data_IF_579140062590
#
_entry.id   IF_579140062590
#
_cell.length_a   1.000
_cell.length_b   1.000
_cell.length_c   1.000
_cell.angle_alpha   90.00
_cell.angle_beta   90.00
_cell.angle_gamma   90.00
#
_symmetry.space_group_name_H-M   'P 1'
#
loop_
_entity.id
_entity.type
_entity.pdbx_description
1 polymer ?
#
# COMPACT_ATOMS: atom_id res chain seq x y z
N UNK A 1 8.04 4.38 -0.28
CA UNK A 1 6.83 3.75 -0.34
C UNK A 1 5.89 4.38 -0.50
N UNK A 2 5.36 5.51 -1.42
CA UNK A 2 4.39 6.69 -1.67
C UNK A 2 2.79 6.25 -2.07
N UNK A 3 2.87 4.73 -2.40
CA UNK A 3 1.68 4.27 -2.00
C UNK A 3 0.96 3.62 -1.47
N UNK A 4 1.98 3.80 0.23
CA UNK A 4 1.28 3.01 1.15
C UNK A 4 1.09 1.26 0.98
N UNK A 5 0.46 0.43 2.12
CA UNK A 5 0.63 -0.76 1.53
C UNK A 5 -1.21 -0.99 1.73
N UNK A 6 -1.18 -1.94 1.03
CA UNK A 6 -2.99 -2.89 1.07
C UNK A 6 -2.92 -3.81 1.68
N UNK A 7 -3.99 -3.76 2.38
CA UNK A 7 -4.37 -5.19 2.94
C UNK A 7 -5.78 -5.92 2.56
N UNK A 8 -5.55 -7.25 2.10
CA UNK A 8 -7.01 -7.22 1.67
C UNK A 8 -6.82 -8.71 1.59
N UNK A 9 -8.21 -9.48 1.11
CA UNK A 9 -8.28 -11.18 1.28
C UNK A 9 -8.51 -11.49 2.90
N UNK A 10 -8.73 -10.72 3.52
CA UNK A 10 -7.99 -11.29 5.03
C UNK A 10 -9.20 -12.26 5.41
N UNK A 11 -8.77 -13.59 5.96
CA UNK A 11 -10.03 -14.69 6.30
C UNK A 11 -9.01 -14.64 7.98
N UNK A 12 -9.67 -16.35 7.97
CA UNK A 12 -9.13 -16.42 9.65
C UNK A 12 -8.09 -16.83 9.84
N UNK A 13 -7.23 -17.22 9.07
CA UNK A 13 -5.62 -17.63 9.21
C UNK A 13 -4.94 -17.01 7.72
N UNK A 14 -5.23 -16.71 7.16
CA UNK A 14 -4.56 -15.60 5.88
C UNK A 14 -5.06 -14.63 5.81
N UNK A 15 -3.95 -13.79 4.82
CA UNK A 15 -4.09 -12.51 4.47
C UNK A 15 -3.08 -12.23 3.53
N UNK A 16 -3.09 -10.90 2.25
CA UNK A 16 -2.64 -10.37 1.34
C UNK A 16 -2.55 -9.00 1.68
N UNK A 17 -0.89 -8.93 1.81
CA UNK A 17 -0.46 -8.04 1.95
C UNK A 17 0.46 -7.00 0.62
N UNK A 18 -0.33 -6.47 -0.27
CA UNK A 18 0.07 -5.50 -1.56
C UNK A 18 0.94 -4.39 -1.10
N UNK A 19 2.35 -4.37 -1.84
CA UNK A 19 3.09 -3.42 -1.61
C UNK A 19 3.46 -2.57 -3.25
N UNK A 20 4.17 -1.68 -3.31
CA UNK A 20 4.76 -1.18 -4.24
C UNK A 20 6.38 -0.25 -3.90
N UNK A 21 7.55 -0.64 -4.54
CA UNK A 21 8.60 0.39 -3.84
C UNK A 21 8.31 1.36 -5.16
N UNK A 22 8.42 2.65 -4.34
CA UNK A 22 8.88 3.49 -5.23
C UNK A 22 9.59 4.64 -5.19
N UNK A 23 10.13 5.16 -6.68
CA UNK A 23 12.11 6.07 -6.20
C UNK A 23 11.84 7.18 -5.32
N UNK A 24 10.39 7.94 -4.78
CA UNK A 24 10.18 9.02 -3.64
C UNK A 24 9.31 8.15 -2.20
N UNK A 25 9.62 8.96 -1.46
CA UNK A 25 8.59 8.59 -0.26
C UNK A 25 7.32 8.87 -0.72
N UNK A 26 7.30 10.23 -1.36
CA UNK A 26 5.87 11.08 -1.68
C UNK A 26 5.74 11.11 -3.19
N UNK A 27 4.39 11.47 -3.12
CA UNK A 27 4.11 11.71 -4.71
C UNK A 27 4.56 13.05 -4.94
N UNK A 28 4.89 13.48 -6.07
CA UNK A 28 5.23 14.57 -6.52
C UNK A 28 4.64 15.52 -6.73
N UNK A 29 5.01 16.65 -5.65
CA UNK A 29 3.95 17.76 -5.52
C UNK A 29 4.02 18.86 -6.12
N UNK A 30 5.36 19.08 -7.05
CA UNK A 30 5.76 19.88 -8.27
C UNK A 30 5.58 19.97 -9.20
N UNK A 31 5.30 18.73 -9.95
CA UNK A 31 4.91 18.16 -10.95
C UNK A 31 4.55 19.09 -12.05
N UNK A 32 3.92 18.69 -13.29
CA UNK A 32 3.53 19.48 -14.42
C UNK A 32 1.78 18.81 -14.20
N UNK A 33 1.12 19.74 -14.02
CA UNK A 33 -0.71 19.51 -13.97
C UNK A 33 -0.90 18.88 -15.25
N UNK A 34 -1.84 17.97 -15.42
CA UNK A 34 -2.10 17.71 -16.67
C UNK A 34 -3.50 19.08 -16.96
N UNK A 35 -3.14 19.42 -18.58
CA UNK A 35 -3.68 20.80 -19.26
C UNK A 35 -5.51 20.86 -19.40
N UNK A 36 -5.97 19.43 -19.32
CA UNK A 36 -7.33 19.28 -19.85
C UNK A 36 -8.23 18.13 -18.89
N UNK A 37 -8.45 19.07 -18.26
CA UNK A 37 -9.85 18.86 -17.15
C UNK A 37 -10.76 18.72 -17.70
N UNK A 38 -11.22 19.03 -18.83
CA UNK A 38 -12.63 18.85 -19.57
C UNK A 38 -12.55 18.07 -20.50
N UNK A 39 -11.07 17.56 -21.30
CA UNK A 39 -11.37 16.58 -22.18
C UNK A 39 -12.02 14.97 -21.57
N UNK A 40 -12.32 13.86 -22.23
CA UNK A 40 -12.05 12.98 -21.67
C UNK A 40 -11.58 12.28 -21.70
N UNK A 41 -10.20 12.51 -22.38
CA UNK A 41 -8.95 12.12 -22.34
C UNK A 41 -8.07 12.95 -21.78
N UNK A 42 -6.98 12.69 -20.46
CA UNK A 42 -6.37 13.36 -20.28
C UNK A 42 -4.65 12.87 -21.41
N UNK A 43 -4.30 13.96 -21.97
CA UNK A 43 -2.78 14.12 -22.73
C UNK A 43 -1.80 14.44 -22.07
N UNK A 44 -0.84 13.92 -21.96
CA UNK A 44 0.02 14.60 -21.56
C UNK A 44 0.40 16.06 -22.25
N UNK A 45 1.49 17.09 -21.99
CA UNK A 45 1.71 17.92 -22.13
C UNK A 45 2.94 17.66 -23.11
N UNK A 46 2.90 18.60 -24.29
CA UNK A 46 4.34 18.36 -25.06
C UNK A 46 5.37 18.31 -24.40
N UNK A 47 6.22 16.93 -24.55
CA UNK A 47 8.26 16.85 -24.21
C UNK A 47 8.06 16.55 -22.49
N UNK A 48 6.74 16.02 -21.85
CA UNK A 48 6.54 15.63 -20.83
C UNK A 48 6.25 14.46 -20.65
N UNK A 49 6.31 13.34 -19.64
CA UNK A 49 6.51 12.12 -19.48
C UNK A 49 5.83 11.73 -18.03
N UNK A 50 5.00 10.99 -18.23
CA UNK A 50 4.22 10.78 -17.02
C UNK A 50 4.97 10.79 -15.43
N UNK A 51 5.79 10.99 -15.51
CA UNK A 51 6.74 10.97 -14.14
C UNK A 51 6.67 12.29 -13.46
N UNK A 52 7.25 13.15 -14.77
CA UNK A 52 6.85 14.60 -14.73
C UNK A 52 5.88 15.37 -14.06
N UNK A 53 4.32 14.47 -13.97
CA UNK A 53 3.33 15.05 -13.70
C UNK A 53 3.24 14.90 -12.20
N UNK A 54 2.33 16.10 -12.11
CA UNK A 54 1.47 16.16 -10.38
C UNK A 54 0.86 15.40 -10.21
N UNK A 55 1.17 14.65 -8.69
CA UNK A 55 0.64 13.47 -8.44
C UNK A 55 1.13 11.93 -8.97
N UNK A 56 2.58 12.15 -9.94
CA UNK A 56 2.72 10.69 -10.25
C UNK A 56 4.17 10.34 -9.05
N UNK A 57 4.02 8.95 -8.87
CA UNK A 57 4.68 8.21 -8.32
C UNK A 57 5.73 7.13 -9.00
N UNK A 58 6.62 8.05 -9.54
CA UNK A 58 7.69 6.63 -10.15
C UNK A 58 7.58 5.60 -9.50
N UNK A 59 7.92 4.30 -10.04
CA UNK A 59 8.56 3.02 -9.21
C UNK A 59 9.76 2.74 -9.40
N UNK A 60 10.85 2.14 -8.49
CA UNK A 60 11.59 1.75 -8.56
C UNK A 60 12.35 0.19 -8.20
N UNK A 61 13.45 -0.42 -8.95
CA UNK A 61 13.80 -2.02 -9.02
C UNK A 61 13.99 -1.99 -7.78
N UNK A 62 13.96 -3.14 -6.72
CA UNK A 62 14.18 -3.04 -5.34
C UNK A 62 14.44 -4.26 -4.91
N UNK A 63 14.08 -4.80 -3.56
CA UNK A 63 14.06 -5.92 -3.14
C UNK A 63 12.70 -5.67 -1.96
N UNK A 64 11.75 -6.47 -1.40
CA UNK A 64 10.60 -5.66 -0.97
C UNK A 64 10.62 -7.24 -0.12
N UNK A 65 10.04 -6.96 1.66
CA UNK A 65 9.72 -8.43 2.36
C UNK A 65 8.79 -7.88 3.60
N UNK A 66 7.86 -8.72 4.05
CA UNK A 66 7.30 -7.99 5.10
C UNK A 66 7.60 -9.01 6.05
N UNK A 67 7.88 -8.17 7.51
CA UNK A 67 7.39 -8.65 8.78
C UNK A 67 6.10 -8.35 9.74
N UNK A 68 5.53 -9.21 10.37
CA UNK A 68 4.39 -9.18 11.22
C UNK A 68 4.21 -10.13 12.15
N UNK A 69 3.71 -9.32 13.26
CA UNK A 69 3.53 -10.40 14.34
C UNK A 69 2.06 -10.28 15.11
N UNK A 70 1.43 -10.54 16.18
CA UNK A 70 0.59 -10.36 16.79
C UNK A 70 0.38 -9.03 17.33
N UNK A 71 -0.35 -8.22 17.51
CA UNK A 71 -0.33 -6.89 18.14
C UNK A 71 -0.35 -7.51 19.82
N UNK A 72 0.64 -6.42 20.40
CA UNK A 72 0.58 -6.13 21.70
C UNK A 72 1.36 -7.66 22.26
N UNK A 73 2.17 -8.31 21.40
CA UNK A 73 2.82 -9.93 21.51
C UNK A 73 3.84 -9.18 21.86
N UNK A 74 5.30 -9.69 22.46
CA UNK A 74 6.17 -9.79 22.33
C UNK A 74 7.51 -10.66 21.67
N UNK A 75 6.24 -11.75 20.78
CA UNK A 75 7.06 -12.81 20.00
C UNK A 75 8.02 -12.38 18.89
N UNK A 76 8.61 -13.12 18.91
CA UNK A 76 9.37 -12.56 17.36
C UNK A 76 9.00 -12.40 16.11
N UNK A 77 8.73 -11.34 15.57
CA UNK A 77 7.79 -11.14 14.47
C UNK A 77 8.15 -12.34 13.28
N UNK A 78 7.74 -12.71 12.54
CA UNK A 78 7.36 -13.97 11.14
C UNK A 78 8.04 -12.95 10.22
N UNK A 79 8.72 -13.18 9.53
CA UNK A 79 9.51 -12.36 8.33
C UNK A 79 9.68 -13.35 6.96
N UNK A 80 9.36 -13.03 5.92
CA UNK A 80 9.12 -13.20 4.46
C UNK A 80 10.35 -13.18 3.93
N UNK A 81 10.87 -14.09 2.69
CA UNK A 81 12.04 -13.99 2.22
C UNK A 81 11.69 -12.50 1.15
N UNK A 82 13.06 -11.94 1.26
CA UNK A 82 13.29 -10.64 0.09
C UNK A 82 12.37 -11.04 -1.38
N UNK A 83 11.99 -10.10 -1.75
CA UNK A 83 11.51 -10.57 -2.94
C UNK A 83 11.49 -9.55 -4.18
N UNK A 84 12.49 -9.85 -5.29
CA UNK A 84 12.90 -8.64 -6.39
C UNK A 84 11.46 -8.12 -6.68
N UNK A 85 11.33 -6.63 -7.22
CA UNK A 85 10.14 -5.98 -7.43
C UNK A 85 11.04 -5.09 -9.62
N UNK A 86 10.14 -5.58 -10.12
CA UNK A 86 10.74 -4.63 -11.45
C UNK A 86 9.92 -4.36 -12.01
N UNK A 87 9.98 -3.49 -13.09
CA UNK A 87 8.73 -2.52 -14.26
C UNK A 87 8.26 -3.71 -14.82
N UNK A 88 8.56 -4.95 -14.70
CA UNK A 88 7.79 -5.88 -15.61
C UNK A 88 6.50 -6.34 -14.87
N UNK A 89 6.85 -6.34 -13.33
CA UNK A 89 5.70 -6.13 -12.37
C UNK A 89 5.51 -4.99 -12.16
N UNK A 90 5.09 -3.62 -12.64
CA UNK A 90 5.03 -2.59 -12.40
C UNK A 90 5.94 -2.16 -10.74
N UNK A 91 6.43 -2.89 -10.27
CA UNK A 91 7.35 -2.50 -9.25
C UNK A 91 6.74 -3.13 -7.73
N UNK A 92 5.87 -3.91 -7.80
CA UNK A 92 4.69 -4.67 -6.73
C UNK A 92 5.12 -5.83 -6.86
N UNK A 93 4.68 -5.95 -5.19
CA UNK A 93 4.36 -7.39 -4.87
C UNK A 93 3.48 -8.04 -4.22
N UNK A 94 2.62 -8.89 -4.05
CA UNK A 94 1.84 -9.36 -3.56
C UNK A 94 2.14 -10.46 -2.45
N UNK A 95 2.18 -10.21 -1.01
CA UNK A 95 2.64 -11.01 -0.16
C UNK A 95 1.57 -11.77 0.32
N UNK A 96 1.46 -13.35 0.34
CA UNK A 96 0.28 -14.02 1.17
C UNK A 96 1.02 -14.62 2.74
N UNK A 97 0.45 -14.05 3.16
CA UNK A 97 0.41 -14.44 4.90
C UNK A 97 -0.28 -15.33 5.31
N UNK A 98 0.20 -16.42 5.81
CA UNK A 98 -0.51 -17.90 5.92
C UNK A 98 -0.34 -18.48 7.84
N UNK A 99 -1.23 -19.43 8.51
CA UNK A 99 -1.37 -19.48 9.21
C UNK A 99 -1.00 -18.55 10.72
N UNK A 100 -1.97 -17.51 10.36
CA UNK A 100 -2.47 -16.58 11.21
C UNK A 100 -3.41 -17.04 12.28
N UNK A 101 -3.29 -16.07 12.93
CA UNK A 101 -4.83 -16.72 14.69
C UNK A 101 -5.65 -15.78 14.23
N UNK A 102 -7.05 -16.89 14.37
CA UNK A 102 -8.57 -16.16 13.69
C UNK A 102 -9.15 -15.18 15.02
N UNK A 103 -9.57 -14.26 14.46
CA UNK A 103 -9.91 -13.20 15.62
C UNK A 103 -8.25 -12.36 16.32
N UNK A 104 -6.94 -12.38 15.43
CA UNK A 104 -6.23 -11.12 15.98
C UNK A 104 -5.84 -10.20 15.19
N UNK A 105 -5.31 -9.12 16.17
CA UNK A 105 -4.98 -7.63 15.71
C UNK A 105 -3.35 -8.20 14.83
N UNK A 106 -2.58 -7.96 13.59
CA UNK A 106 -1.47 -8.13 13.50
C UNK A 106 -0.46 -6.68 13.26
N UNK A 107 0.12 -6.50 13.81
CA UNK A 107 1.36 -5.34 13.09
C UNK A 107 1.95 -6.04 11.81
N UNK A 108 1.96 -4.99 10.96
CA UNK A 108 3.06 -5.68 9.30
C UNK A 108 3.59 -4.31 9.18
N UNK A 109 4.61 -4.61 9.21
CA UNK A 109 6.52 -4.10 8.54
C UNK A 109 6.50 -4.04 7.41
N UNK A 110 6.48 -3.66 6.63
CA UNK A 110 6.91 -3.72 4.91
C UNK A 110 8.08 -2.97 4.88
N UNK A 111 9.10 -3.76 4.60
CA UNK A 111 10.47 -3.26 4.20
C UNK A 111 11.14 -3.01 2.80
N UNK A 112 11.90 -2.28 2.33
CA UNK A 112 12.04 -2.01 1.04
C UNK A 112 13.67 -2.03 1.13
N UNK A 113 14.17 -2.40 -0.05
CA UNK A 113 16.13 -2.03 0.36
C UNK A 113 16.15 -2.24 -1.59
N UNK A 114 17.59 -1.25 -2.36
CA UNK A 114 17.77 -1.13 -3.02
C UNK A 114 18.49 -2.36 -3.95
N UNK A 115 19.47 -3.17 -3.35
CA UNK A 115 20.09 -3.76 -3.92
C UNK A 115 20.57 -5.30 -2.82
N UNK A 116 20.74 -6.10 -3.20
CA UNK A 116 20.35 -7.76 -2.66
C UNK A 116 21.86 -7.74 -1.75
N UNK A 117 21.20 -7.81 -0.57
CA UNK A 117 22.40 -8.01 0.53
C UNK A 117 22.61 -6.44 1.44
N UNK A 118 22.05 -5.06 1.19
CA UNK A 118 22.23 -4.03 1.52
C UNK A 118 20.63 -3.76 2.65
N UNK A 119 21.24 -2.95 3.36
CA UNK A 119 19.66 -2.72 4.62
C UNK A 119 18.66 -2.37 3.74
N UNK A 120 17.38 -2.40 4.85
CA UNK A 120 16.45 -1.71 4.31
C UNK A 120 16.55 -0.52 4.08
N UNK A 121 16.33 0.67 3.04
CA UNK A 121 16.50 1.68 3.43
C UNK A 121 15.00 2.77 3.09
N UNK A 122 13.84 1.78 3.37
CA UNK A 122 12.55 2.49 3.86
C UNK A 122 11.54 1.10 4.67
N UNK A 123 10.39 1.80 4.91
CA UNK A 123 10.05 0.60 5.79
C UNK A 123 8.26 1.90 5.18
N UNK A 124 7.22 0.74 6.14
CA UNK A 124 6.46 1.22 6.12
C UNK A 124 5.24 0.44 7.43
N UNK A 125 4.31 0.97 7.86
CA UNK A 125 3.92 0.35 9.11
C UNK A 125 2.33 0.17 8.34
N UNK A 126 1.64 -0.90 9.23
CA UNK A 126 0.04 -1.34 9.29
C UNK A 126 -0.50 -1.96 9.65
N UNK A 127 -1.60 -1.97 10.15
CA UNK A 127 -2.33 -2.93 10.95
C UNK A 127 -3.68 -3.80 10.17
N UNK A 128 -4.12 -4.79 10.90
CA UNK A 128 -5.20 -5.88 10.40
C UNK A 128 -5.70 -6.60 11.32
N UNK A 129 -6.87 -6.69 11.29
CA UNK A 129 -7.52 -7.99 12.03
C UNK A 129 -8.22 -9.27 11.27
N UNK A 130 -7.56 -10.47 11.59
CA UNK A 130 -7.85 -11.33 11.11
C UNK A 130 -9.78 -11.72 11.48
N UNK A 131 -10.36 -12.69 10.29
CA UNK A 131 -11.39 -13.13 10.57
C UNK A 131 -11.67 -13.80 11.87
N UNK A 132 -12.79 -13.55 12.46
CA UNK A 132 -12.95 -14.35 13.81
C UNK A 132 -13.68 -15.96 13.74
N UNK A 133 -13.26 -16.97 14.34
CA UNK A 133 -13.46 -18.10 14.03
C UNK A 133 -15.07 -18.18 13.65
N UNK A 134 -15.28 -19.26 12.97
CA UNK A 134 -16.68 -19.56 12.56
C UNK A 134 -17.37 -19.81 12.82
N UNK A 135 -16.90 -20.53 13.96
CA UNK A 135 -18.24 -20.74 15.34
C UNK A 135 -18.23 -19.60 16.37
N UNK A 136 -17.61 -18.72 16.19
CA UNK A 136 -17.68 -17.49 17.42
C UNK A 136 -18.58 -16.50 16.64
N UNK A 137 -19.56 -16.21 16.97
CA UNK A 137 -20.38 -14.69 17.19
C UNK A 137 -19.75 -13.44 17.23
N UNK A 138 -19.61 -12.47 16.22
CA UNK A 138 -19.01 -11.40 16.48
C UNK A 138 -19.72 -10.54 15.27
N UNK A 139 -19.95 -8.92 15.99
CA UNK A 139 -19.97 -8.21 15.03
C UNK A 139 -19.23 -7.75 14.06
N UNK A 140 -19.36 -7.28 12.60
CA UNK A 140 -18.79 -7.27 11.81
C UNK A 140 -19.65 -5.21 11.26
N UNK A 141 -18.43 -4.27 11.23
CA UNK A 141 -19.19 -3.15 10.58
C UNK A 141 -17.89 -2.89 9.24
N UNK A 142 -18.24 -2.65 8.27
CA UNK A 142 -17.90 -2.36 6.80
C UNK A 142 -18.35 -0.76 6.26
N UNK A 143 -17.34 -0.25 5.56
CA UNK A 143 -18.00 0.98 4.65
C UNK A 143 -17.75 0.23 3.03
N UNK A 144 -18.43 1.12 2.57
CA UNK A 144 -19.36 0.81 1.01
C UNK A 144 -18.89 2.09 0.57
N UNK A 145 -17.67 1.96 -0.45
CA UNK A 145 -17.08 2.77 -0.86
C UNK A 145 -17.17 3.01 -2.56
N UNK A 146 -17.55 3.91 -3.05
CA UNK A 146 -17.06 4.14 -4.96
C UNK A 146 -16.84 5.24 -5.59
N UNK A 147 -16.59 5.37 -6.79
CA UNK A 147 -16.93 6.78 -7.34
C UNK A 147 -15.41 7.92 -6.93
N UNK A 148 -14.98 7.30 -6.44
CA UNK A 148 -13.47 8.34 -5.85
C UNK A 148 -12.63 8.94 -7.17
N UNK A 149 -13.01 10.38 -7.27
CA UNK A 149 -12.83 11.25 -8.24
C UNK A 149 -11.46 12.10 -7.47
N UNK A 150 -10.10 11.43 -8.29
CA UNK A 150 -9.15 11.86 -7.76
C UNK A 150 -8.64 13.72 -7.99
N UNK A 151 -9.30 13.72 -8.57
CA UNK A 151 -9.59 15.17 -9.17
C UNK A 151 -10.58 15.90 -8.60
N UNK A 152 -11.23 15.56 -7.39
CA UNK A 152 -12.36 16.46 -6.85
C UNK A 152 -11.99 16.10 -5.38
N UNK A 153 -10.67 15.58 -4.90
CA UNK A 153 -10.70 15.46 -3.39
C UNK A 153 -10.65 16.95 -2.64
N UNK A 154 -10.77 16.77 -1.51
CA UNK A 154 -11.29 17.59 -0.05
C UNK A 154 -10.11 18.60 -0.23
N UNK A 155 -8.85 17.45 -0.03
CA UNK A 155 -7.65 18.07 0.33
C UNK A 155 -7.08 18.08 -0.63
N UNK A 156 -6.04 19.33 -1.39
CA UNK A 156 -4.92 18.69 -2.33
C UNK A 156 -3.68 17.50 -1.38
N UNK A 157 -3.18 17.83 -0.79
CA UNK A 157 -2.23 17.49 0.39
C UNK A 157 -2.91 15.98 0.94
N UNK A 158 -3.71 15.98 1.18
CA UNK A 158 -4.60 15.26 2.39
C UNK A 158 -5.48 14.03 1.77
N UNK A 159 -6.27 14.24 0.68
CA UNK A 159 -6.95 13.27 -0.32
C UNK A 159 -8.39 13.84 0.07
N UNK A 160 -9.31 12.78 0.21
CA UNK A 160 -10.64 12.55 0.58
C UNK A 160 -10.66 12.50 1.92
N UNK A 161 -10.65 13.29 2.65
CA UNK A 161 -10.89 13.43 4.14
C UNK A 161 -12.29 12.38 4.98
N UNK A 162 -13.17 12.04 4.50
CA UNK A 162 -13.98 10.70 4.75
C UNK A 162 -13.07 9.19 5.29
N UNK A 163 -12.14 9.18 4.75
CA UNK A 163 -11.46 7.89 4.70
C UNK A 163 -10.85 7.98 6.25
N UNK A 164 -10.27 9.07 6.54
CA UNK A 164 -10.06 9.15 8.08
C UNK A 164 -11.30 8.82 9.06
N UNK A 165 -11.92 8.88 8.80
CA UNK A 165 -13.61 8.61 9.44
C UNK A 165 -13.67 7.17 9.47
N UNK A 166 -12.93 6.66 8.61
CA UNK A 166 -13.51 5.33 8.07
C UNK A 166 -12.22 4.45 9.22
N UNK A 167 -11.37 4.76 9.09
CA UNK A 167 -10.30 4.22 10.28
C UNK A 167 -10.02 4.37 11.41
#
# INVERSE_FOLDING_TARGET
MANGIKVGEVHQTSARVWVRLTKHAEANTTGTPFTNQKAKTEQLPSGKQLRDMLGSVPGAAGDVRVQYHVHGTRSEPAVTEWLHVTAATDFTHTFALRELQAGATYDVLVEGRITKGSNACCSITGQFRTAPKASASASASFCVITGQDYHRRDNKKLGHLIYRQML
#
